data_IF_198756862885
#
_entry.id   IF_198756862885
#
_cell.length_a   1.000
_cell.length_b   1.000
_cell.length_c   1.000
_cell.angle_alpha   90.00
_cell.angle_beta   90.00
_cell.angle_gamma   90.00
#
_symmetry.space_group_name_H-M   'P 1'
#
loop_
_entity.id
_entity.type
_entity.pdbx_description
1 polymer ?
#
# COMPACT_ATOMS: atom_id res chain seq x y z
N UNK A 1 23.71 3.55 11.20
CA UNK A 1 22.50 4.05 11.59
C UNK A 1 21.57 4.37 10.30
N UNK A 2 20.44 3.95 10.47
CA UNK A 2 19.01 4.20 9.65
C UNK A 2 18.83 6.03 9.47
N UNK A 3 18.52 6.40 8.20
CA UNK A 3 18.79 7.87 8.00
C UNK A 3 17.54 8.13 8.07
N UNK A 4 16.65 9.09 9.13
CA UNK A 4 15.58 9.43 9.08
C UNK A 4 15.01 9.75 7.89
N UNK A 5 15.91 11.02 7.37
CA UNK A 5 15.09 11.05 5.86
C UNK A 5 14.94 10.10 4.85
N UNK A 6 15.59 9.50 4.95
CA UNK A 6 15.83 8.07 4.20
C UNK A 6 14.21 7.47 4.31
N UNK A 7 14.44 7.08 5.37
CA UNK A 7 12.92 6.18 5.72
C UNK A 7 11.91 6.85 5.46
N UNK A 8 11.53 8.06 6.05
CA UNK A 8 10.61 9.25 5.45
C UNK A 8 10.08 9.01 3.89
N UNK A 9 11.00 9.42 3.00
CA UNK A 9 11.07 8.56 1.73
C UNK A 9 10.23 7.77 1.22
N UNK A 10 11.03 6.83 1.64
CA UNK A 10 10.65 5.47 1.88
C UNK A 10 9.31 5.55 1.96
N UNK A 11 8.48 5.81 2.94
CA UNK A 11 7.09 5.76 3.61
C UNK A 11 6.34 6.41 3.29
N UNK A 12 6.52 7.63 2.29
CA UNK A 12 5.52 8.89 1.56
C UNK A 12 5.72 7.90 -0.13
N UNK A 13 6.31 6.89 -0.43
CA UNK A 13 6.39 6.25 -1.46
C UNK A 13 5.50 5.02 -1.36
N UNK A 14 5.30 4.00 0.44
CA UNK A 14 5.35 2.98 0.18
C UNK A 14 3.58 3.65 0.48
N UNK A 15 3.10 4.75 1.40
CA UNK A 15 1.78 5.39 0.99
C UNK A 15 1.00 5.47 -0.41
N UNK A 16 1.67 5.93 -0.97
CA UNK A 16 1.66 6.21 -2.38
C UNK A 16 0.87 5.01 -3.19
N UNK A 17 2.24 3.89 -3.01
CA UNK A 17 2.06 2.94 -4.04
C UNK A 17 0.57 2.05 -3.40
N UNK A 18 0.60 2.27 -2.05
CA UNK A 18 -0.64 1.72 -1.07
C UNK A 18 -2.05 1.83 -1.54
N UNK A 19 -2.10 3.83 -1.74
CA UNK A 19 -3.51 4.06 -2.17
C UNK A 19 -3.80 3.67 -3.72
N UNK A 20 -2.41 3.50 -4.46
CA UNK A 20 -3.31 3.34 -6.12
C UNK A 20 -3.22 1.75 -6.09
N UNK A 21 -2.80 0.67 -5.09
CA UNK A 21 -3.06 -0.75 -4.80
C UNK A 21 -4.96 -0.88 -4.53
N UNK A 22 -5.18 0.17 -3.38
CA UNK A 22 -6.37 -0.42 -3.00
C UNK A 22 -7.89 0.30 -3.88
N UNK A 23 -7.12 2.00 -4.81
CA UNK A 23 -8.02 1.69 -6.39
C UNK A 23 -8.07 0.31 -6.93
N UNK A 24 -6.93 -0.47 -6.94
CA UNK A 24 -6.82 -1.18 -8.34
C UNK A 24 -8.02 -2.44 -7.70
N UNK A 25 -7.87 -2.66 -6.30
CA UNK A 25 -8.44 -3.83 -5.58
C UNK A 25 -9.91 -3.48 -5.70
N UNK A 26 -11.07 -1.93 -5.52
CA UNK A 26 -11.23 -1.58 -5.48
C UNK A 26 -12.10 -1.80 -6.77
N UNK A 27 -11.51 -1.04 -8.22
CA UNK A 27 -11.88 -1.59 -9.69
C UNK A 27 -11.93 -3.48 -9.95
N UNK A 28 -11.40 -3.88 -9.76
CA UNK A 28 -11.46 -5.29 -9.79
C UNK A 28 -12.67 -5.90 -9.27
N UNK A 29 -12.87 -5.90 -7.74
CA UNK A 29 -14.40 -6.48 -7.52
C UNK A 29 -14.78 -5.65 -8.28
N UNK A 30 -15.32 -4.22 -8.49
CA UNK A 30 -16.70 -3.90 -9.59
C UNK A 30 -16.14 -4.76 -10.80
N UNK A 31 -15.16 -4.83 -11.49
CA UNK A 31 -14.87 -6.08 -12.65
C UNK A 31 -16.09 -7.34 -12.10
N UNK A 32 -15.45 -8.03 -11.14
CA UNK A 32 -16.10 -9.30 -11.05
C UNK A 32 -17.76 -9.11 -10.81
N UNK A 33 -18.12 -8.11 -10.17
CA UNK A 33 -19.80 -8.03 -9.80
C UNK A 33 -20.43 -7.85 -11.49
N UNK A 34 -19.79 -6.80 -12.23
CA UNK A 34 -19.98 -6.81 -13.88
C UNK A 34 -20.29 -8.01 -14.80
N UNK A 35 -19.10 -9.26 -14.44
CA UNK A 35 -18.66 -10.36 -15.22
C UNK A 35 -19.79 -11.23 -14.40
N UNK A 36 -19.91 -11.06 -12.97
CA UNK A 36 -21.27 -12.26 -12.68
C UNK A 36 -22.53 -11.68 -13.04
N UNK A 37 -22.88 -10.06 -12.91
CA UNK A 37 -24.26 -9.97 -13.67
C UNK A 37 -24.67 -10.02 -15.14
N UNK A 38 -22.98 -10.60 -16.02
CA UNK A 38 -23.26 -10.92 -17.48
C UNK A 38 -23.94 -12.16 -17.05
N UNK A 39 -23.26 -12.79 -16.64
CA UNK A 39 -23.40 -14.69 -16.40
C UNK A 39 -21.81 -15.14 -17.36
N UNK A 40 -20.49 -13.89 -17.00
CA UNK A 40 -19.39 -15.19 -17.78
C UNK A 40 -18.85 -15.36 -16.69
N UNK A 41 -18.43 -16.17 -16.93
CA UNK A 41 -16.98 -17.49 -15.66
C UNK A 41 -15.96 -16.15 -15.18
N UNK A 42 -16.43 -15.84 -13.73
CA UNK A 42 -15.51 -15.02 -12.78
C UNK A 42 -14.03 -15.66 -12.15
N UNK A 43 -13.48 -17.14 -12.50
CA UNK A 43 -13.03 -18.13 -11.48
C UNK A 43 -11.36 -17.07 -11.56
N UNK A 44 -11.11 -16.87 -12.84
CA UNK A 44 -9.23 -16.70 -12.95
C UNK A 44 -9.49 -14.49 -12.43
N UNK A 45 -11.03 -14.14 -12.17
CA UNK A 45 -11.13 -12.73 -11.92
C UNK A 45 -10.50 -12.60 -10.32
N UNK A 46 -11.49 -14.07 -10.26
CA UNK A 46 -11.62 -14.08 -8.50
C UNK A 46 -10.16 -14.34 -7.73
N UNK A 47 -9.43 -15.55 -8.60
CA UNK A 47 -8.28 -15.47 -8.00
C UNK A 47 -7.08 -14.48 -8.14
N UNK A 48 -7.25 -13.82 -9.28
CA UNK A 48 -6.77 -12.54 -9.61
C UNK A 48 -6.69 -11.49 -8.31
N UNK A 49 -7.87 -11.01 -7.94
CA UNK A 49 -8.31 -10.57 -6.66
C UNK A 49 -8.18 -10.68 -5.35
N UNK A 50 -7.97 -12.18 -5.12
CA UNK A 50 -7.15 -12.69 -3.79
C UNK A 50 -5.80 -12.39 -4.26
N UNK A 51 -4.91 -12.55 -5.47
CA UNK A 51 -3.72 -12.05 -5.29
C UNK A 51 -3.55 -10.88 -4.84
N UNK A 52 -4.15 -9.74 -5.48
CA UNK A 52 -3.47 -8.60 -5.14
C UNK A 52 -4.43 -7.80 -3.82
N UNK A 53 -5.18 -8.39 -3.28
CA UNK A 53 -5.65 -8.88 -1.95
C UNK A 53 -4.17 -8.75 -0.98
N UNK A 54 -3.82 -9.98 -1.12
CA UNK A 54 -2.56 -10.34 -0.34
C UNK A 54 -1.21 -9.65 -0.78
N UNK A 55 -1.38 -9.47 -1.77
CA UNK A 55 0.27 -7.74 -2.06
C UNK A 55 0.10 -6.70 -1.90
N UNK A 56 -1.79 -6.48 -1.51
CA UNK A 56 -1.69 -5.33 -0.38
C UNK A 56 -1.52 -5.39 0.84
N UNK A 57 -2.04 -6.58 1.39
CA UNK A 57 -1.58 -6.96 3.10
C UNK A 57 -0.03 -7.27 3.33
N UNK A 58 0.92 -7.67 2.12
CA UNK A 58 1.98 -7.80 2.08
C UNK A 58 2.65 -6.13 2.49
N UNK A 59 2.46 -5.39 1.46
CA UNK A 59 2.89 -4.39 1.47
C UNK A 59 2.01 -3.22 2.62
N UNK A 60 1.25 -3.51 2.90
CA UNK A 60 0.63 -2.66 4.76
C UNK A 60 1.59 -3.45 5.69
N UNK A 61 2.24 -4.31 5.33
CA UNK A 61 3.35 -5.01 6.56
C UNK A 61 4.61 -4.05 6.36
N UNK A 62 4.81 -3.98 5.00
CA UNK A 62 6.18 -3.27 4.43
C UNK A 62 5.94 -1.98 5.44
N UNK A 63 5.08 -1.57 5.03
CA UNK A 63 5.02 -0.24 5.68
C UNK A 63 4.75 0.18 6.73
N UNK A 64 4.14 -1.02 7.97
CA UNK A 64 4.88 -0.55 9.65
C UNK A 64 6.00 -0.47 9.74
N UNK A 65 6.92 -2.01 8.80
CA UNK A 65 8.18 -1.95 9.27
C UNK A 65 9.26 -0.85 8.84
N UNK A 66 8.80 0.73 8.01
CA UNK A 66 9.17 1.57 8.29
C UNK A 66 8.80 2.43 8.83
N UNK A 67 7.95 2.47 9.48
CA UNK A 67 6.98 3.23 10.44
C UNK A 67 8.41 2.81 11.97
N UNK A 68 8.07 1.82 12.07
CA UNK A 68 9.13 0.73 13.32
C UNK A 68 10.20 1.87 13.13
N UNK A 69 11.18 1.47 12.04
CA UNK A 69 12.54 2.01 11.60
C UNK A 69 12.52 3.38 12.07
N UNK A 70 11.56 4.39 11.29
CA UNK A 70 11.62 5.70 11.80
C UNK A 70 11.63 5.77 12.91
N UNK A 71 10.94 5.36 13.88
CA UNK A 71 10.54 5.38 15.60
C UNK A 71 12.19 5.07 16.31
N UNK A 72 12.71 3.82 15.81
CA UNK A 72 14.01 4.23 15.91
C UNK A 72 15.65 4.85 15.73
N UNK A 73 15.20 5.70 14.88
CA UNK A 73 15.96 6.63 13.96
C UNK A 73 16.26 7.48 15.34
N UNK A 74 17.50 8.05 15.60
CA UNK A 74 18.23 8.95 16.89
C UNK A 74 17.75 10.40 16.49
N UNK A 75 17.66 10.64 15.31
CA UNK A 75 17.43 12.09 14.73
C UNK A 75 15.83 12.36 15.14
N UNK A 76 15.46 13.17 15.62
CA UNK A 76 14.52 13.47 15.47
C UNK A 76 14.11 14.90 14.32
N UNK A 77 12.82 14.67 13.65
CA UNK A 77 12.65 15.26 12.76
C UNK A 77 12.86 16.48 12.78
N UNK A 78 13.33 17.51 11.58
CA UNK A 78 14.18 18.78 11.69
C UNK A 78 13.35 19.50 12.34
N UNK A 79 13.25 20.07 12.92
CA UNK A 79 12.45 21.47 13.52
C UNK A 79 11.95 22.35 12.24
N UNK A 80 10.77 22.62 12.68
CA UNK A 80 9.50 23.10 11.38
C UNK A 80 10.78 24.84 11.72
N UNK A 81 11.06 25.22 10.39
CA UNK A 81 11.75 26.34 10.12
C UNK A 81 10.54 27.00 10.27
N UNK A 82 10.86 28.22 11.13
CA UNK A 82 10.23 29.04 11.50
C UNK A 82 10.08 30.58 10.47
N UNK A 83 9.27 30.14 9.49
CA UNK A 83 9.23 31.34 8.37
C UNK A 83 7.96 32.65 9.18
#
# INVERSE_FOLDING_TARGET
MPNWLQEFEHLIQADRLLADWQRRVADQIVCIEEMTAKGYDTDLAEDLLRTMEYTLEVGQRHRQLIVEALSRCDEAPPAPSSH
#
